data_IF_880249788317
#
_entry.id   IF_880249788317
#
_cell.length_a   1.000
_cell.length_b   1.000
_cell.length_c   1.000
_cell.angle_alpha   90.00
_cell.angle_beta   90.00
_cell.angle_gamma   90.00
#
_symmetry.space_group_name_H-M   'P 1'
#
loop_
_entity.id
_entity.type
_entity.pdbx_description
1 polymer ?
#
# COMPACT_ATOMS: atom_id res chain seq x y z
N UNK A 1 -14.21 3.70 -6.52
CA UNK A 1 -13.43 3.19 -5.45
C UNK A 1 -13.39 1.48 -5.29
N UNK A 2 -12.21 1.20 -5.50
CA UNK A 2 -11.97 -0.02 -5.41
C UNK A 2 -12.60 -0.53 -3.92
N UNK A 3 -13.34 -1.49 -3.72
CA UNK A 3 -14.08 -1.98 -2.64
C UNK A 3 -12.71 -2.31 -1.41
N UNK A 4 -12.99 -2.15 -0.38
CA UNK A 4 -12.10 -2.50 -0.19
C UNK A 4 -12.33 -3.86 0.74
N UNK A 5 -10.95 -4.67 0.55
CA UNK A 5 -10.79 -5.92 0.88
C UNK A 5 -11.16 -6.51 2.48
N UNK A 6 -10.38 -5.59 2.96
CA UNK A 6 -10.43 -5.36 4.72
C UNK A 6 -11.45 -4.13 5.16
N UNK A 7 -12.53 -4.34 5.16
CA UNK A 7 -13.69 -3.70 5.71
C UNK A 7 -13.28 -3.05 7.40
N UNK A 8 -12.87 -3.34 8.12
CA UNK A 8 -13.00 -3.30 9.85
C UNK A 8 -10.91 -3.66 9.87
N UNK A 9 -10.35 -2.67 9.74
CA UNK A 9 -8.73 -2.69 9.98
C UNK A 9 -8.87 -2.31 11.78
N UNK A 10 -9.71 -1.47 12.51
CA UNK A 10 -9.80 -1.18 13.68
C UNK A 10 -10.05 -2.45 14.88
N UNK A 11 -10.74 -3.18 13.89
CA UNK A 11 -10.54 -4.56 14.56
C UNK A 11 -9.41 -5.80 15.04
N UNK A 12 -8.30 -5.34 14.15
CA UNK A 12 -6.57 -5.71 14.42
C UNK A 12 -6.31 -6.03 15.49
N UNK A 13 -5.89 -6.63 15.81
CA UNK A 13 -5.26 -7.13 17.43
C UNK A 13 -3.91 -7.31 17.10
N UNK A 14 -2.83 -6.62 18.04
CA UNK A 14 -1.60 -6.91 17.69
C UNK A 14 -1.15 -8.41 18.82
N UNK A 15 -0.39 -9.26 18.25
CA UNK A 15 0.06 -10.38 18.69
C UNK A 15 1.93 -10.71 18.65
N UNK A 16 2.60 -10.74 19.68
CA UNK A 16 3.55 -10.74 20.01
C UNK A 16 4.76 -11.52 18.64
N UNK A 17 5.50 -11.15 18.02
CA UNK A 17 6.16 -11.53 16.77
C UNK A 17 5.38 -11.32 15.79
N UNK A 18 4.26 -10.84 15.39
CA UNK A 18 3.75 -10.74 14.12
C UNK A 18 3.33 -8.90 14.28
N UNK A 19 3.68 -8.44 13.09
CA UNK A 19 3.77 -7.10 12.32
C UNK A 19 2.53 -7.07 11.46
N UNK A 20 1.86 -6.05 11.50
CA UNK A 20 0.64 -5.90 10.29
C UNK A 20 0.84 -5.14 9.09
N UNK A 21 0.90 -5.33 8.34
CA UNK A 21 1.17 -4.59 7.37
C UNK A 21 0.27 -4.40 6.35
N UNK A 22 -0.25 -3.05 6.01
CA UNK A 22 -1.75 -2.75 4.90
C UNK A 22 -0.90 -2.11 3.45
N UNK A 23 -0.84 -2.93 2.46
CA UNK A 23 -0.26 -2.92 1.17
C UNK A 23 -1.18 -2.52 0.46
N UNK A 24 -1.01 -1.76 -0.94
CA UNK A 24 -2.00 -1.41 -2.02
C UNK A 24 -1.77 -2.86 -2.58
N UNK A 25 -2.52 -3.10 -2.81
CA UNK A 25 -2.71 -4.85 -3.64
C UNK A 25 -3.33 -4.62 -4.94
N UNK A 26 -3.62 -4.06 -5.83
CA UNK A 26 -3.75 -3.17 -7.48
C UNK A 26 -2.99 -3.44 -8.45
N UNK A 27 -3.14 -3.84 -9.59
CA UNK A 27 -2.08 -3.92 -10.55
C UNK A 27 -2.73 -2.33 -11.31
N UNK A 28 -1.50 -1.00 -11.49
CA UNK A 28 -2.09 0.26 -12.32
C UNK A 28 -0.93 1.01 -12.73
N UNK A 29 -1.12 1.98 -13.19
CA UNK A 29 -0.16 3.00 -13.77
C UNK A 29 -0.01 4.06 -11.91
N UNK A 30 1.16 4.40 -12.05
CA UNK A 30 1.54 5.40 -10.74
C UNK A 30 0.90 6.28 -10.09
N UNK A 31 -0.10 6.95 -10.88
CA UNK A 31 -1.46 7.84 -9.96
C UNK A 31 -2.69 6.92 -8.90
N UNK A 32 -3.13 6.24 -10.31
CA UNK A 32 -3.94 5.25 -9.40
C UNK A 32 -3.34 4.29 -8.22
N UNK A 33 -2.20 4.12 -8.18
CA UNK A 33 -1.11 3.35 -6.66
C UNK A 33 -1.10 4.24 -5.95
N UNK A 34 -0.91 5.78 -6.24
CA UNK A 34 -0.94 6.68 -5.53
C UNK A 34 -2.01 7.05 -4.90
N UNK A 35 -2.97 7.27 -5.55
CA UNK A 35 -4.59 7.20 -5.23
C UNK A 35 -5.53 6.41 -3.78
N UNK A 36 -5.56 5.39 -4.35
CA UNK A 36 -5.34 4.28 -3.92
C UNK A 36 -4.55 4.10 -2.41
N UNK A 37 -3.44 4.19 -2.44
CA UNK A 37 -2.66 4.39 -1.17
C UNK A 37 -3.19 5.58 -0.44
N UNK A 38 -2.92 6.81 -0.81
CA UNK A 38 -3.87 7.82 0.04
C UNK A 38 -5.08 7.53 0.90
N UNK A 39 -6.19 7.27 -0.10
CA UNK A 39 -7.47 6.19 0.41
C UNK A 39 -6.83 5.11 1.48
N UNK A 40 -6.29 4.58 1.54
CA UNK A 40 -5.82 2.94 2.26
C UNK A 40 -5.45 3.57 3.60
N UNK A 41 -4.32 4.89 3.23
CA UNK A 41 -4.01 5.18 4.37
C UNK A 41 -4.98 6.23 5.29
N UNK A 42 -6.00 6.78 5.36
CA UNK A 42 -6.37 8.15 5.76
C UNK A 42 -6.45 7.46 7.14
N UNK A 43 -7.43 6.22 7.64
CA UNK A 43 -7.76 5.76 9.01
C UNK A 43 -6.78 4.66 9.24
N UNK A 44 -5.27 4.71 8.96
CA UNK A 44 -4.92 3.58 9.37
C UNK A 44 -4.20 3.25 11.19
N UNK A 45 -4.62 2.51 11.98
CA UNK A 45 -4.23 2.47 13.48
C UNK A 45 -2.93 2.47 13.82
N UNK A 46 -2.48 3.00 14.50
CA UNK A 46 -1.12 3.05 15.27
C UNK A 46 -0.17 1.35 14.70
N UNK A 47 -1.31 0.67 15.12
CA UNK A 47 -0.82 -0.99 15.26
C UNK A 47 -0.87 -1.33 13.87
N UNK A 48 -0.75 -0.73 13.06
CA UNK A 48 -0.48 -1.22 11.56
C UNK A 48 0.46 -0.10 10.80
N UNK A 49 1.21 -0.96 10.04
CA UNK A 49 2.23 -0.22 9.68
C UNK A 49 1.66 -0.14 7.88
N UNK A 50 2.46 0.91 7.12
CA UNK A 50 2.28 1.42 5.71
C UNK A 50 3.20 0.65 4.93
N UNK A 51 2.34 -0.60 3.36
CA UNK A 51 3.24 -1.42 2.44
C UNK A 51 2.74 -0.95 1.46
N UNK A 52 3.56 -0.64 0.56
CA UNK A 52 3.22 -0.67 -0.97
C UNK A 52 3.52 -1.82 -2.08
N UNK A 53 3.01 -2.27 -2.77
CA UNK A 53 2.88 -3.76 -3.36
C UNK A 53 3.43 -2.95 -5.10
N UNK A 54 4.65 -3.26 -5.70
CA UNK A 54 4.98 -2.94 -7.34
C UNK A 54 4.64 -4.37 -7.53
N UNK A 55 4.42 -4.19 -9.03
CA UNK A 55 4.14 -5.26 -9.98
C UNK A 55 5.09 -4.71 -11.18
N UNK A 56 6.42 -5.81 -11.24
CA UNK A 56 7.25 -5.06 -12.58
C UNK A 56 6.71 -5.31 -13.82
N UNK A 57 6.23 -6.41 -14.34
CA UNK A 57 5.44 -6.42 -15.64
C UNK A 57 3.89 -5.41 -15.88
N UNK A 58 2.84 -5.78 -14.78
CA UNK A 58 2.04 -5.40 -15.16
C UNK A 58 1.61 -3.98 -14.99
N UNK A 59 1.94 -3.37 -13.57
CA UNK A 59 2.26 -2.09 -13.62
C UNK A 59 2.75 -0.91 -14.78
N UNK A 60 3.53 -1.79 -15.34
CA UNK A 60 4.38 -1.04 -16.59
C UNK A 60 3.56 -1.12 -17.59
N UNK A 61 2.72 -1.54 -18.02
CA UNK A 61 1.99 -1.74 -19.16
C UNK A 61 0.86 -0.68 -18.77
N UNK A 62 0.38 0.14 -17.95
CA UNK A 62 -0.41 1.44 -18.10
C UNK A 62 0.09 2.42 -17.77
N UNK A 63 1.56 2.32 -17.30
CA UNK A 63 2.60 3.49 -16.90
C UNK A 63 4.05 3.38 -16.47
N UNK A 64 4.54 3.77 -16.51
CA UNK A 64 5.80 3.26 -15.86
C UNK A 64 5.89 3.04 -14.28
N UNK A 65 6.28 1.70 -13.99
CA UNK A 65 6.89 1.47 -12.78
C UNK A 65 6.70 2.37 -11.88
N UNK A 66 6.80 2.91 -10.32
CA UNK A 66 7.01 3.92 -10.01
C UNK A 66 8.30 3.21 -9.25
N UNK A 67 9.35 4.60 -9.18
CA UNK A 67 11.08 4.46 -8.79
C UNK A 67 10.53 4.42 -7.19
N UNK A 68 11.99 3.68 -6.57
CA UNK A 68 11.85 3.61 -5.12
C UNK A 68 11.89 5.62 -4.39
N UNK A 69 12.82 6.26 -5.20
CA UNK A 69 12.69 7.57 -4.64
C UNK A 69 10.94 8.11 -4.25
N UNK A 70 10.25 7.35 -5.52
CA UNK A 70 9.21 7.76 -5.64
C UNK A 70 7.89 7.37 -4.44
N UNK A 71 7.94 5.86 -4.40
CA UNK A 71 7.88 5.18 -3.52
C UNK A 71 8.02 5.71 -1.82
N UNK A 72 9.12 5.99 -1.79
CA UNK A 72 9.86 6.08 0.13
C UNK A 72 9.04 7.68 -0.36
N UNK A 73 8.99 8.11 -0.83
CA UNK A 73 8.39 10.05 -0.95
C UNK A 73 6.60 10.44 -0.35
N UNK A 74 5.94 8.84 -0.93
CA UNK A 74 4.61 8.89 -0.43
C UNK A 74 4.46 9.32 1.19
N UNK A 75 3.12 9.47 1.73
CA UNK A 75 2.85 9.54 2.97
C UNK A 75 2.30 8.53 3.62
N UNK A 76 1.66 8.06 4.67
CA UNK A 76 3.11 7.57 5.55
C UNK A 76 3.84 7.39 4.75
N UNK A 77 5.01 7.26 5.13
CA UNK A 77 6.37 6.67 4.12
C UNK A 77 6.32 5.19 4.48
N UNK A 78 6.41 4.71 3.34
CA UNK A 78 6.15 3.30 3.02
C UNK A 78 7.34 2.14 4.24
N UNK A 79 6.73 1.72 5.24
CA UNK A 79 7.64 0.92 5.78
C UNK A 79 8.26 -0.42 5.06
N UNK A 80 7.32 -1.13 4.26
CA UNK A 80 7.75 -2.31 3.61
C UNK A 80 7.19 -2.09 2.09
N UNK A 81 7.88 -2.67 1.71
CA UNK A 81 7.54 -2.40 -0.34
C UNK A 81 8.18 -3.90 -0.51
N UNK A 82 7.20 -4.15 -1.44
CA UNK A 82 6.61 -5.57 -2.07
C UNK A 82 6.79 -5.68 -3.24
N UNK A 83 8.01 -6.32 -3.70
CA UNK A 83 8.28 -6.50 -5.34
C UNK A 83 7.41 -7.90 -6.19
N UNK A 84 6.94 -7.56 -6.74
CA UNK A 84 6.31 -8.79 -7.62
C UNK A 84 6.51 -9.09 -8.80
#
# INVERSE_FOLDING_TARGET
>A
MAPGVVSNVAAIREYEGVEVIRSVDGIGAPHMKIETYALLMKDLPSTVHAGFKLFFEEDAVPGPLMTPPEVLALVPQPEYILYE
#
